data_IF_498423564302
#
_entry.id   IF_498423564302
#
_cell.length_a   1.000
_cell.length_b   1.000
_cell.length_c   1.000
_cell.angle_alpha   90.00
_cell.angle_beta   90.00
_cell.angle_gamma   90.00
#
_symmetry.space_group_name_H-M   'P 1'
#
loop_
_entity.id
_entity.type
_entity.pdbx_description
1 polymer ?
#
# COMPACT_ATOMS: atom_id res chain seq x y z
N UNK A 1 -43.95 -23.52 -17.76
CA UNK A 1 -43.18 -23.84 -16.07
C UNK A 1 -42.11 -22.12 -16.29
N UNK A 2 -42.90 -21.81 -15.14
CA UNK A 2 -41.72 -20.65 -14.58
C UNK A 2 -40.65 -21.20 -13.20
N UNK A 3 -39.74 -20.44 -13.48
CA UNK A 3 -38.68 -20.55 -12.15
C UNK A 3 -37.97 -19.54 -12.57
N UNK A 4 -37.68 -18.03 -11.75
CA UNK A 4 -38.21 -18.02 -10.44
C UNK A 4 -36.52 -17.83 -9.52
N UNK A 5 -36.57 -16.41 -9.67
CA UNK A 5 -36.02 -15.48 -8.78
C UNK A 5 -33.86 -15.67 -8.25
N UNK A 6 -33.57 -14.93 -8.92
CA UNK A 6 -32.32 -14.69 -8.25
C UNK A 6 -32.71 -13.96 -6.65
N UNK A 7 -32.26 -14.82 -5.79
CA UNK A 7 -31.92 -14.09 -4.52
C UNK A 7 -30.67 -12.91 -4.48
N UNK A 8 -31.17 -12.01 -3.49
CA UNK A 8 -30.79 -10.86 -3.50
C UNK A 8 -30.30 -10.97 -2.05
N UNK A 9 -28.55 -11.33 -1.64
CA UNK A 9 -28.03 -11.17 -0.09
C UNK A 9 -28.54 -9.90 -0.09
N UNK A 10 -28.68 -9.34 1.56
CA UNK A 10 -29.35 -7.92 1.92
C UNK A 10 -28.00 -8.33 2.99
N UNK A 11 -27.08 -7.27 3.18
CA UNK A 11 -26.17 -7.24 4.24
C UNK A 11 -26.89 -6.06 5.33
N UNK A 12 -26.94 -6.47 6.49
CA UNK A 12 -27.82 -5.75 7.69
C UNK A 12 -26.97 -4.27 7.82
N UNK A 13 -27.49 -3.14 7.83
CA UNK A 13 -27.26 -1.61 7.85
C UNK A 13 -28.61 -0.77 6.97
N UNK A 14 -28.72 -1.16 6.13
CA UNK A 14 -29.26 0.16 5.05
C UNK A 14 -30.96 0.28 5.52
N UNK A 15 -31.61 0.63 6.13
CA UNK A 15 -32.44 0.72 6.45
C UNK A 15 -33.48 1.61 5.70
N UNK A 16 -33.11 1.81 4.40
CA UNK A 16 -33.64 2.63 3.13
C UNK A 16 -34.95 1.79 2.84
N UNK A 17 -35.46 2.46 1.92
CA UNK A 17 -36.64 1.68 0.81
C UNK A 17 -35.83 1.67 -0.29
N UNK A 18 -35.99 0.66 -0.93
CA UNK A 18 -35.37 0.02 -2.40
C UNK A 18 -35.51 1.54 -3.40
N UNK A 19 -34.72 1.74 -4.14
CA UNK A 19 -34.53 2.68 -5.28
C UNK A 19 -35.25 1.68 -5.97
N UNK A 20 -37.00 2.83 -6.92
CA UNK A 20 -37.51 2.68 -7.81
C UNK A 20 -36.99 2.62 -8.78
N UNK A 21 -37.15 1.72 -9.57
CA UNK A 21 -36.92 1.79 -10.94
C UNK A 21 -37.63 3.49 -11.82
N UNK A 22 -37.10 4.02 -12.47
CA UNK A 22 -37.95 5.36 -13.33
C UNK A 22 -38.69 4.60 -14.34
N UNK A 23 -40.03 4.72 -14.64
CA UNK A 23 -40.98 4.03 -15.63
C UNK A 23 -40.40 5.02 -17.00
N UNK A 24 -39.56 4.16 -17.70
CA UNK A 24 -39.49 4.55 -19.17
C UNK A 24 -40.36 5.54 -20.04
N UNK A 25 -39.84 6.46 -19.89
CA UNK A 25 -40.28 7.53 -20.97
C UNK A 25 -40.72 7.40 -22.32
N UNK A 26 -42.30 8.14 -22.62
CA UNK A 26 -43.03 7.73 -23.69
C UNK A 26 -41.88 7.82 -24.73
N UNK A 27 -42.23 7.04 -25.55
CA UNK A 27 -41.14 7.03 -27.45
C UNK A 27 -41.60 7.41 -27.80
N UNK A 28 -40.05 8.54 -28.47
CA UNK A 28 -40.27 9.75 -28.88
C UNK A 28 -41.08 9.29 -31.14
N UNK A 29 -41.27 9.35 -31.54
CA UNK A 29 -42.24 8.86 -32.84
C UNK A 29 -40.87 9.81 -33.83
N UNK A 30 -40.73 8.94 -34.82
CA UNK A 30 -40.18 9.19 -36.27
C UNK A 30 -40.07 10.41 -36.86
N UNK A 31 -38.89 11.09 -36.96
CA UNK A 31 -39.28 12.18 -37.33
C UNK A 31 -39.09 13.58 -36.81
N UNK A 32 -39.38 13.48 -35.08
CA UNK A 32 -39.27 14.73 -34.40
C UNK A 32 -37.93 15.39 -34.74
N UNK A 33 -37.85 17.02 -34.86
CA UNK A 33 -36.30 17.39 -34.92
C UNK A 33 -36.10 17.25 -33.25
N UNK A 34 -35.39 17.12 -33.28
CA UNK A 34 -33.82 17.03 -32.17
C UNK A 34 -34.42 18.64 -31.41
N UNK A 35 -33.66 17.92 -29.87
CA UNK A 35 -34.04 19.68 -28.84
C UNK A 35 -33.01 20.34 -29.48
N UNK A 36 -33.02 21.81 -29.63
CA UNK A 36 -32.12 22.68 -29.87
C UNK A 36 -30.86 22.69 -28.88
N UNK A 37 -29.90 23.24 -29.42
CA UNK A 37 -28.57 23.46 -28.68
C UNK A 37 -28.81 24.15 -27.33
N UNK A 38 -28.15 23.75 -25.78
CA UNK A 38 -28.04 24.88 -25.04
C UNK A 38 -28.07 26.07 -25.28
N UNK A 39 -28.29 27.45 -24.73
CA UNK A 39 -27.53 28.59 -25.23
C UNK A 39 -26.24 28.54 -24.20
N UNK A 40 -25.54 28.99 -24.58
CA UNK A 40 -24.29 29.20 -24.00
C UNK A 40 -24.10 30.45 -22.33
N UNK A 41 -23.76 29.53 -21.34
CA UNK A 41 -23.53 30.60 -20.06
C UNK A 41 -24.86 29.59 -19.10
N UNK A 42 -25.67 28.64 -19.40
CA UNK A 42 -26.38 28.07 -18.04
C UNK A 42 -25.54 26.77 -17.82
N UNK A 43 -25.01 26.27 -16.74
CA UNK A 43 -25.41 24.83 -16.21
C UNK A 43 -26.51 24.05 -15.89
N UNK A 44 -26.16 23.18 -16.88
CA UNK A 44 -27.81 22.09 -16.68
C UNK A 44 -27.87 21.30 -15.50
N UNK A 45 -26.56 21.56 -14.02
CA UNK A 45 -26.96 21.15 -13.04
C UNK A 45 -26.11 22.22 -12.43
N UNK A 46 -26.84 22.91 -11.81
CA UNK A 46 -27.37 23.85 -10.81
C UNK A 46 -27.95 23.71 -10.14
N UNK A 47 -27.71 23.52 -9.07
CA UNK A 47 -28.65 23.15 -7.85
C UNK A 47 -29.22 24.36 -7.53
N UNK A 48 -30.60 23.89 -7.14
CA UNK A 48 -31.61 25.56 -6.31
C UNK A 48 -30.43 25.70 -4.97
N UNK A 49 -30.36 26.87 -4.24
CA UNK A 49 -30.25 27.14 -2.84
C UNK A 49 -31.08 26.49 -2.20
N UNK A 50 -30.53 25.88 -1.21
CA UNK A 50 -31.09 25.09 -0.25
C UNK A 50 -31.77 26.11 0.32
N UNK A 51 -32.93 26.10 1.10
CA UNK A 51 -33.22 26.91 2.14
C UNK A 51 -32.50 26.71 3.34
N UNK A 52 -32.41 27.19 4.93
CA UNK A 52 -32.36 26.93 6.10
C UNK A 52 -33.48 26.37 6.55
N UNK A 53 -33.45 25.16 6.62
CA UNK A 53 -34.09 24.64 7.70
C UNK A 53 -33.78 24.36 9.49
N UNK A 54 -34.41 25.70 10.49
CA UNK A 54 -34.36 26.30 11.73
C UNK A 54 -34.67 24.66 12.62
N UNK A 55 -33.21 23.99 12.90
CA UNK A 55 -33.76 23.25 13.78
C UNK A 55 -33.65 23.68 15.23
N UNK A 56 -34.91 23.47 16.35
CA UNK A 56 -35.28 24.11 17.51
C UNK A 56 -34.41 23.21 18.49
N UNK A 57 -33.83 24.34 19.38
CA UNK A 57 -33.23 24.28 20.74
C UNK A 57 -33.54 22.96 21.71
N UNK A 58 -32.86 21.95 22.16
CA UNK A 58 -33.86 20.93 23.07
C UNK A 58 -34.11 21.70 24.49
N UNK A 59 -34.98 21.99 25.10
CA UNK A 59 -35.33 22.14 26.59
C UNK A 59 -34.54 21.36 27.74
N UNK A 60 -33.84 21.65 28.54
CA UNK A 60 -33.60 20.64 29.85
C UNK A 60 -34.06 20.32 30.22
N UNK A 61 -33.69 18.65 30.68
CA UNK A 61 -34.54 17.91 31.41
C UNK A 61 -33.98 17.32 32.51
N UNK A 62 -34.60 17.73 33.43
CA UNK A 62 -34.40 17.66 35.10
C UNK A 62 -33.89 16.20 35.02
N UNK A 63 -33.52 16.15 36.32
CA UNK A 63 -32.67 15.25 36.91
C UNK A 63 -33.27 13.73 37.00
N UNK A 64 -32.64 12.58 36.76
CA UNK A 64 -32.32 10.96 38.29
C UNK A 64 -31.32 10.36 37.45
N UNK A 65 -30.34 9.96 37.96
CA UNK A 65 -28.44 9.15 37.23
C UNK A 65 -29.69 8.02 37.79
N UNK A 66 -28.75 7.22 37.15
CA UNK A 66 -29.08 5.20 37.77
C UNK A 66 -27.52 4.92 37.71
N UNK A 67 -26.51 4.51 38.88
CA UNK A 67 -26.03 3.33 38.77
C UNK A 67 -25.02 3.00 38.10
N UNK A 68 -23.78 3.06 38.57
CA UNK A 68 -22.48 2.62 38.47
C UNK A 68 -22.81 0.95 37.94
N UNK A 69 -22.26 0.33 37.19
CA UNK A 69 -22.20 -1.18 37.22
C UNK A 69 -20.47 -1.91 37.41
N UNK A 70 -20.36 -2.56 38.28
CA UNK A 70 -18.83 -3.38 38.60
C UNK A 70 -18.70 -3.68 37.58
N UNK A 71 -17.21 -4.29 37.55
CA UNK A 71 -16.63 -4.73 37.11
C UNK A 71 -16.18 -6.15 37.40
N UNK A 72 -16.78 -7.61 36.37
CA UNK A 72 -16.38 -9.18 36.22
C UNK A 72 -14.67 -9.29 36.88
N UNK A 73 -14.52 -10.30 36.66
CA UNK A 73 -13.53 -10.77 38.13
C UNK A 73 -12.22 -11.39 37.47
N UNK A 74 -11.24 -11.18 38.56
CA UNK A 74 -10.12 -11.45 38.49
C UNK A 74 -9.92 -13.47 38.35
N UNK A 75 -8.95 -13.87 37.96
CA UNK A 75 -8.82 -15.60 37.74
C UNK A 75 -7.74 -15.30 38.49
N UNK A 76 -8.07 -16.73 39.85
CA UNK A 76 -7.29 -16.73 41.05
C UNK A 76 -5.63 -16.94 40.63
N UNK A 77 -4.78 -16.67 41.24
CA UNK A 77 -2.98 -17.05 42.01
C UNK A 77 -3.22 -18.34 42.55
N UNK A 78 -2.83 -19.43 42.30
CA UNK A 78 -2.53 -20.55 42.73
C UNK A 78 -1.32 -20.18 43.80
N UNK A 79 -1.30 -21.00 45.18
CA UNK A 79 -0.15 -20.35 45.83
C UNK A 79 0.76 -21.40 46.05
N UNK A 80 1.69 -20.82 46.69
CA UNK A 80 3.47 -21.35 47.24
C UNK A 80 2.82 -21.70 48.78
N UNK A 81 3.37 -23.18 49.32
CA UNK A 81 3.67 -22.90 50.52
C UNK A 81 4.85 -23.89 50.71
N UNK A 82 5.79 -22.81 51.65
CA UNK A 82 6.88 -23.96 52.17
C UNK A 82 8.38 -23.48 52.41
N UNK A 83 8.09 -22.49 53.86
CA UNK A 83 9.42 -22.18 53.85
C UNK A 83 10.53 -23.60 54.94
N UNK A 84 11.38 -23.34 54.52
CA UNK A 84 12.87 -24.08 55.71
C UNK A 84 14.26 -23.78 54.98
N UNK A 85 14.38 -22.50 55.76
CA UNK A 85 16.13 -22.72 55.97
C UNK A 85 16.42 -23.35 56.83
N UNK A 86 18.33 -24.00 56.67
CA UNK A 86 19.25 -23.49 57.10
C UNK A 86 20.15 -23.06 56.46
N UNK A 87 21.24 -22.18 56.36
CA UNK A 87 22.31 -22.31 56.13
C UNK A 87 23.36 -22.98 57.50
N UNK A 88 24.35 -23.13 57.53
CA UNK A 88 25.77 -23.62 58.33
C UNK A 88 26.45 -24.82 57.78
N UNK A 89 27.74 -23.89 57.60
CA UNK A 89 28.81 -23.89 58.57
C UNK A 89 29.95 -25.44 58.45
N UNK A 90 31.16 -25.11 57.55
CA UNK A 90 32.07 -25.34 57.88
C UNK A 90 32.66 -26.95 58.67
N UNK A 91 33.52 -27.99 58.07
CA UNK A 91 33.78 -28.97 58.84
C UNK A 91 35.28 -28.50 59.55
N UNK A 92 35.04 -29.31 61.17
CA UNK A 92 36.51 -29.02 61.42
C UNK A 92 37.95 -29.65 61.27
N UNK A 93 38.92 -29.38 61.24
CA UNK A 93 40.22 -30.23 61.59
C UNK A 93 40.27 -31.15 62.71
N UNK A 94 41.32 -32.05 62.27
CA UNK A 94 42.55 -32.25 62.87
C UNK A 94 42.78 -34.07 63.39
N UNK A 95 43.17 -34.79 63.13
CA UNK A 95 44.18 -35.65 63.42
C UNK A 95 43.60 -37.22 63.76
N UNK A 96 44.23 -37.91 63.55
CA UNK A 96 45.05 -39.25 64.04
C UNK A 96 45.96 -40.07 62.59
N UNK A 97 47.06 -40.07 62.58
CA UNK A 97 48.04 -41.17 62.70
C UNK A 97 48.66 -41.97 63.90
N UNK A 98 49.08 -43.22 63.45
CA UNK A 98 49.65 -43.99 62.61
C UNK A 98 49.51 -45.60 62.39
N UNK A 99 49.81 -46.26 61.31
CA UNK A 99 50.93 -47.27 61.18
C UNK A 99 50.56 -48.52 61.12
N UNK A 100 50.44 -49.91 60.10
CA UNK A 100 52.21 -50.22 59.33
C UNK A 100 51.24 -51.07 58.36
N UNK A 101 52.89 -50.43 57.31
CA UNK A 101 52.78 -51.41 55.94
C UNK A 101 51.59 -51.97 54.82
N UNK A 102 51.98 -52.50 53.47
CA UNK A 102 52.83 -53.09 53.43
C UNK A 102 52.58 -52.46 51.52
N UNK A 103 53.53 -52.49 50.53
CA UNK A 103 53.66 -52.09 48.81
C UNK A 103 52.06 -52.74 48.17
N UNK A 104 51.32 -51.88 47.77
CA UNK A 104 50.12 -52.43 46.69
C UNK A 104 51.11 -51.40 45.46
N UNK A 105 50.90 -52.58 44.42
CA UNK A 105 51.07 -52.53 42.92
C UNK A 105 50.76 -51.24 42.46
N UNK A 106 50.80 -50.25 41.33
CA UNK A 106 49.81 -49.51 40.84
C UNK A 106 48.96 -50.08 39.87
N UNK A 107 47.78 -49.89 39.92
CA UNK A 107 46.95 -50.33 39.23
C UNK A 107 47.04 -49.18 37.53
N UNK A 108 46.83 -49.86 36.75
CA UNK A 108 47.02 -49.37 35.00
C UNK A 108 46.05 -48.01 34.76
N UNK A 109 46.16 -46.58 34.77
CA UNK A 109 45.65 -45.95 34.32
C UNK A 109 44.60 -46.09 32.99
N UNK A 110 43.24 -45.53 33.08
CA UNK A 110 41.85 -46.13 32.13
C UNK A 110 42.47 -45.75 31.13
N UNK A 111 42.33 -46.40 29.94
CA UNK A 111 42.09 -45.70 28.67
C UNK A 111 41.35 -44.82 28.33
N UNK A 112 42.02 -43.52 27.52
CA UNK A 112 40.86 -42.55 27.33
C UNK A 112 40.20 -42.76 26.58
N UNK A 113 38.45 -42.13 26.42
CA UNK A 113 37.42 -42.95 26.12
C UNK A 113 37.53 -41.95 24.35
N UNK A 114 37.12 -42.29 23.48
CA UNK A 114 37.14 -41.60 22.00
C UNK A 114 36.14 -40.08 21.91
N UNK A 115 36.28 -39.26 21.90
CA UNK A 115 36.03 -38.08 22.09
C UNK A 115 34.66 -38.01 20.87
N UNK A 116 33.65 -37.83 21.01
CA UNK A 116 32.21 -37.60 19.87
C UNK A 116 33.28 -37.09 18.54
N UNK A 117 33.15 -37.21 17.35
CA UNK A 117 33.16 -36.35 16.36
C UNK A 117 32.65 -35.12 16.10
N UNK A 118 33.57 -33.90 15.97
CA UNK A 118 32.79 -32.89 15.36
C UNK A 118 31.67 -32.67 14.28
N UNK A 119 30.21 -32.71 15.14
CA UNK A 119 29.38 -32.65 13.39
C UNK A 119 29.78 -31.50 12.57
N UNK A 120 29.71 -32.61 11.16
CA UNK A 120 29.84 -31.50 10.12
C UNK A 120 29.22 -30.11 10.25
N UNK A 121 29.80 -29.16 10.30
CA UNK A 121 29.44 -27.72 9.94
C UNK A 121 28.48 -27.49 8.49
N UNK A 122 27.63 -26.81 9.08
CA UNK A 122 26.38 -26.65 7.52
C UNK A 122 27.19 -25.92 6.84
N UNK A 123 26.70 -26.77 5.43
CA UNK A 123 27.37 -26.25 4.37
C UNK A 123 26.87 -24.30 3.87
N UNK A 124 27.98 -23.83 3.31
CA UNK A 124 27.24 -22.10 3.44
C UNK A 124 26.18 -22.26 2.03
N UNK A 125 24.89 -21.69 2.60
CA UNK A 125 23.95 -21.65 1.54
C UNK A 125 23.92 -20.49 0.81
N UNK A 126 23.85 -20.67 -0.93
CA UNK A 126 23.90 -20.14 -2.05
C UNK A 126 23.33 -18.46 -1.97
N UNK A 127 24.34 -17.69 -1.59
CA UNK A 127 24.15 -16.37 -1.93
C UNK A 127 23.28 -16.19 -3.46
N UNK A 128 21.74 -15.90 -2.84
CA UNK A 128 21.04 -15.32 -3.66
C UNK A 128 21.18 -13.76 -4.08
N UNK A 129 21.75 -13.36 -5.31
CA UNK A 129 22.32 -11.69 -5.94
C UNK A 129 20.92 -11.23 -5.78
N UNK A 130 20.64 -10.24 -5.53
CA UNK A 130 19.68 -9.40 -5.52
C UNK A 130 19.35 -8.93 -7.04
N UNK A 131 18.10 -8.79 -7.49
CA UNK A 131 17.88 -8.32 -9.02
C UNK A 131 17.28 -7.02 -8.84
N UNK A 132 17.33 -6.31 -8.12
CA UNK A 132 16.86 -4.87 -8.09
C UNK A 132 17.62 -4.67 -6.89
N UNK A 133 17.70 -3.09 -6.80
CA UNK A 133 18.09 -2.15 -5.62
C UNK A 133 16.81 -0.91 -5.30
N UNK A 134 16.67 -0.48 -4.01
CA UNK A 134 16.00 0.33 -3.67
C UNK A 134 15.68 1.00 -2.34
N UNK A 135 15.75 2.18 -2.12
CA UNK A 135 16.14 3.07 -1.04
C UNK A 135 14.52 2.70 0.05
N UNK A 136 15.08 2.55 1.40
CA UNK A 136 14.38 2.61 2.65
C UNK A 136 12.48 2.99 2.46
N UNK A 137 11.60 2.80 2.78
CA UNK A 137 10.29 3.34 2.79
C UNK A 137 10.34 4.18 3.50
N UNK A 138 9.78 5.38 2.94
CA UNK A 138 9.50 6.79 3.52
C UNK A 138 10.68 7.78 2.76
N UNK A 139 11.94 6.95 2.36
CA UNK A 139 13.20 8.07 2.09
C UNK A 139 13.14 8.76 0.73
N UNK A 140 11.96 9.73 0.61
CA UNK A 140 12.05 10.98 -0.67
C UNK A 140 13.15 10.95 -1.08
N UNK A 141 12.91 11.69 -2.24
CA UNK A 141 13.85 12.70 -2.97
C UNK A 141 14.04 14.03 -1.94
N UNK A 142 14.99 14.35 -1.71
CA UNK A 142 15.72 15.60 -0.76
C UNK A 142 14.78 16.51 -0.87
N UNK A 143 13.76 17.20 0.28
CA UNK A 143 13.34 18.35 0.07
C UNK A 143 12.04 18.01 -0.76
N UNK A 144 11.51 17.17 -1.25
CA UNK A 144 10.41 16.73 -1.91
C UNK A 144 8.81 16.43 -1.09
N UNK A 145 9.32 16.18 0.29
CA UNK A 145 8.51 15.98 1.47
C UNK A 145 8.88 14.88 2.89
N UNK A 146 7.98 14.75 3.46
CA UNK A 146 8.15 13.88 5.09
C UNK A 146 7.73 12.50 4.48
N UNK A 147 8.40 11.87 4.45
CA UNK A 147 7.74 10.42 3.97
C UNK A 147 7.72 9.66 5.30
N UNK A 148 7.10 8.67 5.13
CA UNK A 148 6.48 7.63 6.34
C UNK A 148 7.60 6.65 6.44
N UNK A 149 8.57 6.68 7.59
CA UNK A 149 9.71 5.53 7.69
C UNK A 149 9.18 3.93 8.62
N UNK A 150 7.77 4.05 8.54
CA UNK A 150 7.56 2.89 9.32
C UNK A 150 7.30 1.74 8.26
N UNK A 151 7.89 0.58 8.61
CA UNK A 151 8.04 -0.43 6.69
C UNK A 151 6.73 -1.53 7.23
N UNK A 152 5.68 -0.93 6.62
CA UNK A 152 4.84 -1.81 6.51
C UNK A 152 3.94 -2.23 4.92
N UNK A 153 4.11 -3.65 5.33
CA UNK A 153 3.26 -4.35 3.52
C UNK A 153 2.12 -4.66 3.69
N UNK A 154 1.23 -3.61 3.43
CA UNK A 154 -0.10 -3.27 3.21
C UNK A 154 -1.24 -4.32 2.29
N UNK A 155 -0.08 -4.84 1.50
CA UNK A 155 -0.63 -5.72 0.13
C UNK A 155 0.41 -6.79 0.19
N UNK A 156 0.61 -8.08 0.80
CA UNK A 156 1.76 -8.89 0.96
C UNK A 156 1.37 -9.59 0.09
N UNK A 157 0.30 -10.42 -0.27
CA UNK A 157 0.09 -11.09 -1.15
C UNK A 157 -0.44 -10.45 -2.80
N UNK A 158 -0.10 -9.26 -3.21
CA UNK A 158 -0.78 -8.76 -4.15
C UNK A 158 0.17 -9.26 -5.15
N UNK A 159 0.06 -9.12 -6.77
CA UNK A 159 0.65 -9.18 -7.60
C UNK A 159 1.21 -8.03 -8.49
N UNK A 160 2.46 -7.86 -9.00
CA UNK A 160 2.84 -6.49 -9.20
C UNK A 160 1.77 -6.05 -10.11
N UNK A 161 2.23 -4.80 -10.41
CA UNK A 161 0.80 -4.25 -11.57
C UNK A 161 1.03 -4.59 -12.56
N UNK A 162 2.40 -4.20 -12.89
CA UNK A 162 3.24 -4.43 -14.36
C UNK A 162 3.50 -5.71 -14.61
N UNK A 163 3.23 -6.58 -15.43
CA UNK A 163 2.97 -7.78 -15.96
C UNK A 163 3.96 -8.35 -16.40
N UNK A 164 5.01 -8.16 -16.73
CA UNK A 164 6.21 -8.41 -17.54
C UNK A 164 7.07 -7.08 -17.96
N UNK A 165 6.89 -5.79 -17.73
CA UNK A 165 8.51 -4.80 -18.34
C UNK A 165 9.02 -4.52 -17.13
N UNK A 166 10.19 -4.03 -17.32
CA UNK A 166 10.73 -3.19 -16.37
C UNK A 166 10.29 -2.29 -15.62
N UNK A 167 9.99 -2.02 -14.55
CA UNK A 167 9.57 -1.01 -13.92
C UNK A 167 10.56 -0.09 -12.65
N UNK A 168 9.88 1.01 -12.68
CA UNK A 168 11.11 2.44 -12.26
C UNK A 168 9.90 3.34 -10.87
N UNK A 169 9.88 3.00 -9.70
CA UNK A 169 9.37 3.32 -8.47
C UNK A 169 10.13 4.78 -8.36
N UNK A 170 9.67 6.06 -8.53
CA UNK A 170 10.17 7.51 -8.84
C UNK A 170 9.06 8.32 -8.73
N UNK A 171 9.47 9.52 -8.20
CA UNK A 171 8.97 10.84 -8.84
C UNK A 171 8.56 11.15 -9.85
N UNK A 172 7.40 11.47 -10.70
CA UNK A 172 7.32 11.83 -12.00
C UNK A 172 7.15 13.38 -12.35
N UNK A 173 7.03 14.16 -10.75
CA UNK A 173 7.34 15.46 -10.82
C UNK A 173 8.71 16.16 -10.53
N UNK A 174 9.54 15.49 -9.48
CA UNK A 174 10.51 16.30 -9.36
C UNK A 174 11.76 15.32 -10.21
N UNK A 175 11.77 14.01 -10.82
CA UNK A 175 12.64 14.05 -11.65
C UNK A 175 12.10 14.39 -13.04
N UNK A 176 13.24 13.67 -14.21
CA UNK A 176 13.27 14.17 -15.32
C UNK A 176 12.02 14.11 -16.22
N UNK A 177 11.78 15.21 -17.50
CA UNK A 177 10.40 15.08 -17.55
C UNK A 177 9.51 15.37 -16.56
N UNK A 178 9.31 15.35 -15.28
CA UNK A 178 8.23 16.21 -14.54
C UNK A 178 8.22 17.74 -14.66
N UNK A 179 6.96 18.15 -13.96
CA UNK A 179 6.86 19.31 -14.23
C UNK A 179 7.80 20.18 -13.38
N UNK A 180 8.53 20.02 -12.08
CA UNK A 180 9.44 20.73 -11.25
C UNK A 180 11.35 20.37 -12.19
N UNK A 181 10.96 19.40 -12.55
CA UNK A 181 12.77 18.57 -12.50
C UNK A 181 13.14 19.37 -13.57
N UNK A 182 11.78 19.69 -14.72
CA UNK A 182 12.12 19.66 -16.20
C UNK A 182 13.15 18.46 -17.03
N UNK A 183 13.29 18.71 -18.21
CA UNK A 183 14.05 17.73 -18.58
C UNK A 183 12.86 17.12 -19.56
N UNK A 184 13.66 15.55 -19.98
CA UNK A 184 12.42 14.70 -20.57
C UNK A 184 12.24 13.39 -20.27
N UNK A 185 10.98 12.81 -20.05
CA UNK A 185 10.38 11.94 -19.32
C UNK A 185 11.16 10.57 -20.08
N UNK A 186 11.76 10.55 -21.41
CA UNK A 186 12.30 9.17 -21.83
C UNK A 186 13.71 9.54 -21.30
N UNK A 187 14.37 10.23 -20.69
CA UNK A 187 15.45 10.40 -20.31
C UNK A 187 16.08 9.12 -19.70
N UNK A 188 17.43 8.48 -20.33
CA UNK A 188 17.75 6.82 -19.65
C UNK A 188 17.89 6.99 -17.98
N UNK A 189 18.09 8.09 -17.51
CA UNK A 189 18.41 8.10 -15.99
C UNK A 189 16.92 7.76 -15.39
N UNK A 190 16.01 8.01 -16.26
CA UNK A 190 14.90 7.17 -15.43
C UNK A 190 14.16 5.83 -15.45
N UNK A 191 15.32 5.17 -15.84
CA UNK A 191 15.28 3.74 -16.21
C UNK A 191 16.30 2.68 -15.42
N UNK A 192 16.36 3.69 -14.25
CA UNK A 192 17.61 2.87 -13.81
C UNK A 192 16.72 2.76 -12.07
N UNK A 193 17.66 1.34 -11.29
CA UNK A 193 17.83 1.73 -9.72
C UNK A 193 18.72 2.41 -9.31
N UNK A 194 18.84 2.59 -7.66
CA UNK A 194 17.59 2.32 -6.83
C UNK A 194 16.15 2.85 -7.03
N UNK A 195 15.12 2.04 -6.93
CA UNK A 195 13.63 2.94 -6.98
C UNK A 195 13.66 3.84 -5.50
N UNK A 196 12.55 5.03 -5.56
CA UNK A 196 12.54 5.50 -4.33
C UNK A 196 11.05 5.83 -4.49
N UNK A 197 10.77 5.77 -2.45
CA UNK A 197 9.24 6.02 -2.23
C UNK A 197 9.11 7.37 -3.14
N UNK A 198 7.73 8.30 -3.29
CA UNK A 198 6.98 9.11 -3.17
C UNK A 198 5.79 9.34 -2.69
N UNK A 199 5.37 8.61 -1.94
CA UNK A 199 4.20 8.74 -1.13
C UNK A 199 4.18 10.02 -0.34
N UNK A 200 3.65 10.54 -0.12
CA UNK A 200 3.85 12.12 1.02
C UNK A 200 4.72 12.95 0.55
N UNK A 201 4.88 12.72 -1.25
CA UNK A 201 5.28 13.98 -1.52
C UNK A 201 4.65 15.24 -1.77
N UNK A 202 5.26 16.20 -1.85
CA UNK A 202 4.81 17.38 -2.17
C UNK A 202 3.59 17.66 -2.90
N UNK A 203 2.27 18.36 -3.14
CA UNK A 203 1.66 18.29 -3.98
C UNK A 203 0.54 19.66 -3.61
N UNK A 204 0.02 20.15 -4.73
CA UNK A 204 -1.19 21.30 -4.48
C UNK A 204 -2.13 20.90 -4.00
N UNK A 205 -2.93 20.04 -4.93
CA UNK A 205 -4.30 19.68 -4.21
C UNK A 205 -4.30 19.08 -2.32
N UNK A 206 -4.58 19.93 -1.78
CA UNK A 206 -5.19 19.27 -0.12
C UNK A 206 -5.60 17.90 -0.06
N UNK A 207 -4.82 17.14 0.12
CA UNK A 207 -5.26 15.63 0.15
C UNK A 207 -4.15 15.21 1.10
N UNK A 208 -4.46 14.15 1.95
CA UNK A 208 -4.01 13.65 3.59
C UNK A 208 -3.94 12.27 3.22
N UNK A 209 -3.45 11.58 4.09
CA UNK A 209 -2.74 10.92 4.56
C UNK A 209 -2.58 10.27 6.44
N UNK A 210 -2.86 9.59 7.45
CA UNK A 210 -2.95 9.34 8.17
C UNK A 210 -0.77 8.94 8.98
N UNK A 211 -0.96 8.29 7.80
CA UNK A 211 0.82 8.36 7.40
C UNK A 211 1.74 9.06 7.09
N UNK A 212 1.42 10.26 6.71
CA UNK A 212 2.14 11.37 6.29
C UNK A 212 2.13 12.33 7.26
N UNK A 213 3.13 13.04 7.65
CA UNK A 213 3.06 14.43 8.81
C UNK A 213 2.29 15.43 8.26
N UNK A 214 2.06 15.81 7.43
CA UNK A 214 1.70 16.93 6.88
C UNK A 214 -0.02 16.45 5.61
N UNK A 215 -0.58 17.39 5.50
CA UNK A 215 -1.91 17.19 3.96
C UNK A 215 -1.05 18.21 2.58
N UNK A 216 -1.58 18.06 1.74
CA UNK A 216 -0.88 18.28 0.32
C UNK A 216 0.15 17.57 -0.16
N UNK A 217 -0.55 16.42 0.04
CA UNK A 217 0.54 15.28 -0.66
C UNK A 217 0.25 14.35 -1.57
N UNK A 218 1.40 13.29 -2.64
CA UNK A 218 1.14 12.35 -3.20
C UNK A 218 0.38 11.21 -2.47
N UNK A 219 -0.78 10.17 -2.74
CA UNK A 219 -1.54 9.67 -2.25
C UNK A 219 -1.49 8.43 -3.30
N UNK A 220 -0.06 7.81 -3.72
CA UNK A 220 -0.02 6.71 -4.02
C UNK A 220 1.62 6.75 -4.45
N UNK A 221 1.86 5.67 -5.50
CA UNK A 221 3.17 5.49 -5.89
C UNK A 221 3.50 5.42 -7.91
N UNK A 222 4.29 6.27 -8.01
CA UNK A 222 4.31 6.37 -9.39
C UNK A 222 5.14 5.28 -10.15
N UNK A 223 4.87 4.59 -10.75
CA UNK A 223 5.62 3.52 -11.87
C UNK A 223 5.66 3.90 -13.22
N UNK A 224 7.38 4.25 -13.31
CA UNK A 224 7.73 4.12 -14.89
C UNK A 224 8.02 2.72 -15.02
N UNK A 225 7.51 2.68 -16.79
CA UNK A 225 7.41 1.15 -17.47
C UNK A 225 8.25 0.88 -18.12
N UNK A 226 9.25 0.02 -18.70
CA UNK A 226 9.77 -0.07 -19.61
C UNK A 226 11.30 0.78 -19.84
N UNK A 227 11.73 0.93 -21.26
CA UNK A 227 12.52 1.25 -21.66
C UNK A 227 12.76 2.90 -21.78
N UNK A 228 14.12 3.87 -22.08
CA UNK A 228 13.74 4.72 -22.89
C UNK A 228 13.47 4.69 -24.12
N UNK A 229 13.57 3.90 -24.66
CA UNK A 229 13.06 3.68 -26.13
C UNK A 229 11.45 3.09 -26.45
N UNK A 230 11.08 2.60 -25.91
CA UNK A 230 9.83 2.20 -25.07
C UNK A 230 8.69 3.46 -25.00
N UNK A 231 9.43 4.34 -24.48
CA UNK A 231 8.82 5.74 -23.65
C UNK A 231 8.79 6.53 -24.86
N UNK A 232 9.84 6.67 -25.72
CA UNK A 232 10.39 7.51 -27.24
C UNK A 232 8.99 6.59 -28.28
N UNK A 233 8.44 5.40 -28.16
CA UNK A 233 7.76 4.95 -29.37
C UNK A 233 6.48 5.34 -28.61
N UNK A 234 6.03 5.01 -27.11
CA UNK A 234 4.49 5.58 -26.84
C UNK A 234 4.57 7.35 -27.16
N UNK A 235 5.14 7.70 -26.99
CA UNK A 235 5.15 9.34 -27.03
C UNK A 235 5.10 9.64 -28.63
N UNK A 236 5.61 8.86 -29.27
CA UNK A 236 5.45 9.24 -30.63
C UNK A 236 4.10 8.43 -31.56
N UNK A 237 3.09 7.92 -30.58
CA UNK A 237 1.87 7.62 -31.04
C UNK A 237 0.69 8.01 -30.48
N UNK A 238 -0.29 8.26 -31.12
CA UNK A 238 -1.34 8.95 -31.09
C UNK A 238 -1.90 8.28 -29.33
N UNK A 239 -2.64 9.17 -28.47
CA UNK A 239 -2.66 8.57 -26.98
C UNK A 239 -3.73 6.97 -27.26
N UNK A 240 -4.52 7.07 -28.21
CA UNK A 240 -5.71 5.72 -28.25
C UNK A 240 -4.89 4.43 -28.92
N UNK A 241 -3.68 4.96 -29.30
CA UNK A 241 -2.69 3.69 -30.50
C UNK A 241 -1.62 3.05 -29.11
N UNK A 242 -1.23 3.89 -28.00
CA UNK A 242 -0.68 3.01 -26.88
C UNK A 242 -0.97 2.08 -26.00
N UNK A 243 -0.11 0.90 -26.30
CA UNK A 243 -0.60 -0.59 -25.76
C UNK A 243 0.47 -1.15 -25.68
N UNK A 244 1.73 -1.14 -25.14
CA UNK A 244 3.37 -1.76 -24.74
C UNK A 244 3.71 -2.39 -23.63
N UNK A 245 3.32 -1.32 -22.71
CA UNK A 245 3.12 -1.73 -21.17
C UNK A 245 1.99 -2.51 -20.70
N UNK A 246 1.40 -3.87 -20.47
CA UNK A 246 0.28 -4.09 -19.65
C UNK A 246 -0.04 -4.08 -18.36
N UNK A 247 -1.07 -3.34 -17.93
CA UNK A 247 -1.19 -3.22 -16.28
C UNK A 247 -2.21 -4.65 -15.85
N UNK A 248 -2.08 -4.88 -15.08
CA UNK A 248 -2.84 -6.55 -14.43
C UNK A 248 -3.49 -6.31 -12.96
N UNK A 249 -4.39 -6.86 -12.50
CA UNK A 249 -5.10 -6.97 -11.37
C UNK A 249 -4.18 -7.12 -10.55
N UNK A 250 -3.78 -6.31 -9.51
CA UNK A 250 -2.82 -6.90 -8.24
C UNK A 250 -3.89 -8.34 -7.52
N UNK A 251 -4.97 -7.91 -7.46
CA UNK A 251 -5.64 -9.24 -6.46
C UNK A 251 -7.21 -9.55 -7.46
N UNK A 252 -7.42 -11.01 -6.80
CA UNK A 252 -9.17 -11.22 -6.76
C UNK A 252 -9.62 -10.37 -6.73
N UNK A 253 -10.98 -9.99 -7.13
CA UNK A 253 -11.86 -8.57 -6.88
C UNK A 253 -12.65 -8.15 -7.83
N UNK A 254 -13.54 -7.04 -8.01
CA UNK A 254 -14.44 -6.49 -9.00
C UNK A 254 -13.50 -5.08 -9.25
N UNK A 255 -13.95 -4.54 -10.74
CA UNK A 255 -13.91 -3.36 -11.06
C UNK A 255 -15.13 -2.58 -10.43
N UNK A 256 -14.79 -2.12 -9.16
CA UNK A 256 -15.86 -1.42 -8.86
C UNK A 256 -16.26 -0.39 -9.53
N UNK A 257 -15.16 0.47 -10.05
CA UNK A 257 -15.14 1.83 -10.89
C UNK A 257 -14.66 2.14 -12.16
N UNK A 258 -14.95 2.72 -13.26
CA UNK A 258 -13.87 3.17 -14.19
C UNK A 258 -14.30 5.00 -14.07
N UNK A 259 -13.46 5.59 -13.72
CA UNK A 259 -13.85 6.53 -14.23
C UNK A 259 -12.96 7.81 -15.08
N UNK A 260 -12.86 8.79 -15.73
CA UNK A 260 -12.16 9.39 -16.68
C UNK A 260 -10.35 9.05 -17.15
N UNK A 261 -9.77 9.09 -15.96
CA UNK A 261 -8.50 8.20 -16.39
C UNK A 261 -8.17 7.33 -14.59
N UNK A 262 -9.27 6.76 -14.02
CA UNK A 262 -8.98 5.68 -13.15
C UNK A 262 -9.40 4.81 -13.17
N UNK A 263 -9.34 3.41 -12.55
CA UNK A 263 -9.50 1.90 -12.64
C UNK A 263 -9.42 2.22 -11.12
N UNK A 264 -10.71 1.62 -10.62
CA UNK A 264 -11.00 0.86 -9.63
C UNK A 264 -11.13 -0.54 -8.89
N UNK A 265 -10.45 -1.52 -8.27
CA UNK A 265 -10.12 -2.75 -8.22
C UNK A 265 -10.79 -2.77 -6.76
N UNK A 266 -11.77 -3.66 -6.12
CA UNK A 266 -12.07 -3.71 -4.77
C UNK A 266 -11.87 -5.14 -4.77
N UNK A 267 -10.80 -5.35 -4.15
CA UNK A 267 -10.63 -6.72 -3.38
C UNK A 267 -11.35 -6.76 -1.60
N UNK A 268 -10.88 -7.91 -1.26
CA UNK A 268 -11.94 -8.28 0.36
C UNK A 268 -11.18 -6.90 1.53
N UNK A 269 -10.29 -6.41 1.65
CA UNK A 269 -9.97 -5.66 2.20
C UNK A 269 -9.32 -4.16 1.68
N UNK A 270 -9.16 -4.26 0.61
CA UNK A 270 -8.31 -3.18 -0.41
C UNK A 270 -8.82 -2.22 -1.54
N UNK A 271 -8.58 -1.59 -1.84
CA UNK A 271 -9.76 -0.82 -3.20
C UNK A 271 -8.04 -0.39 -3.78
N UNK A 272 -7.78 -0.68 -4.98
CA UNK A 272 -6.49 -0.56 -5.84
C UNK A 272 -7.41 0.79 -6.73
N UNK A 273 -6.09 1.50 -6.73
CA UNK A 273 -6.44 2.44 -7.95
C UNK A 273 -5.92 2.88 -9.18
N UNK A 274 -5.76 2.73 -10.09
CA UNK A 274 -5.19 2.72 -11.50
C UNK A 274 -5.37 3.75 -12.12
N UNK A 275 -4.40 4.69 -12.76
CA UNK A 275 -4.20 5.91 -12.70
C UNK A 275 -3.41 6.38 -13.89
N UNK A 276 -3.48 6.75 -14.85
CA UNK A 276 -2.87 7.54 -16.46
C UNK A 276 -3.10 5.81 -17.18
N UNK A 277 -4.29 5.29 -17.33
CA UNK A 277 -4.12 3.77 -18.48
C UNK A 277 -4.45 4.63 -18.91
N UNK A 278 -4.32 3.50 -20.40
CA UNK A 278 -5.09 4.54 -21.68
C UNK A 278 -6.62 3.82 -21.87
N UNK A 279 -7.47 4.90 -21.63
CA UNK A 279 -8.70 4.59 -21.28
C UNK A 279 -9.59 3.83 -22.37
N UNK A 280 -9.24 4.30 -23.41
CA UNK A 280 -9.33 3.66 -24.48
C UNK A 280 -9.22 2.53 -24.81
N UNK A 281 -8.34 1.91 -24.44
CA UNK A 281 -7.95 0.43 -24.84
C UNK A 281 -7.82 -0.56 -23.31
N UNK A 282 -8.89 -0.48 -22.25
CA UNK A 282 -8.89 -1.04 -21.05
C UNK A 282 -9.44 -2.14 -21.72
N UNK A 283 -9.12 -3.92 -20.82
CA UNK A 283 -9.19 -4.77 -21.18
C UNK A 283 -10.05 -5.78 -20.05
N UNK A 284 -11.16 -4.55 -19.39
CA UNK A 284 -11.99 -4.70 -18.11
C UNK A 284 -13.40 -3.36 -18.29
N UNK A 285 -14.39 -4.04 -17.99
CA UNK A 285 -15.49 -2.97 -17.48
C UNK A 285 -16.25 -2.88 -16.18
N UNK A 286 -16.97 -1.70 -15.56
CA UNK A 286 -17.18 -1.87 -14.42
C UNK A 286 -18.04 -2.92 -14.21
N UNK A 287 -18.33 -3.75 -13.19
CA UNK A 287 -18.63 -4.74 -11.99
C UNK A 287 -18.39 -5.41 -12.76
N UNK A 288 -17.20 -6.09 -13.47
CA UNK A 288 -16.47 -6.84 -14.15
C UNK A 288 -15.40 -7.57 -12.57
N UNK A 289 -15.94 -9.08 -12.58
CA UNK A 289 -14.84 -9.74 -11.61
C UNK A 289 -13.48 -9.76 -12.78
N UNK A 290 -12.73 -9.90 -11.67
CA UNK A 290 -10.68 -10.09 -12.05
C UNK A 290 -10.18 -11.13 -11.44
N UNK A 291 -9.54 -11.74 -11.23
CA UNK A 291 -8.45 -12.51 -10.99
C UNK A 291 -7.50 -11.99 -11.24
N UNK A 292 -6.70 -11.99 -10.24
CA UNK A 292 -5.07 -11.77 -9.59
C UNK A 292 -4.37 -11.85 -10.58
N UNK A 293 -3.80 -11.03 -11.77
CA UNK A 293 -2.82 -11.00 -13.41
C UNK A 293 -3.82 -10.99 -14.31
N UNK A 294 -4.93 -10.79 -14.32
CA UNK A 294 -5.75 -10.45 -15.03
C UNK A 294 -5.87 -9.51 -16.35
N UNK A 295 -5.29 -8.72 -17.33
CA UNK A 295 -5.17 -7.60 -18.24
C UNK A 295 -6.07 -6.93 -17.80
N UNK A 296 -5.96 -5.60 -17.08
CA UNK A 296 -6.70 -4.37 -16.85
C UNK A 296 -6.64 -3.63 -18.02
N UNK A 297 -5.39 -3.27 -18.40
CA UNK A 297 -4.98 -2.33 -19.59
C UNK A 297 -3.67 -1.82 -19.58
N UNK A 298 -3.16 -0.70 -20.29
CA UNK A 298 -1.85 -0.91 -20.63
C UNK A 298 -1.55 0.81 -19.80
N UNK A 299 -0.45 1.07 -19.93
CA UNK A 299 0.40 2.69 -19.68
C UNK A 299 -0.08 3.30 -20.07
N UNK A 300 -0.22 4.68 -19.81
CA UNK A 300 -0.54 5.52 -21.03
C UNK A 300 0.11 7.00 -20.26
N UNK A 301 -0.44 8.28 -20.08
CA UNK A 301 -0.77 9.36 -19.82
C UNK A 301 -2.26 10.00 -19.66
N UNK A 302 -3.24 9.51 -19.86
CA UNK A 302 -4.61 10.01 -19.71
C UNK A 302 -5.15 10.40 -18.19
N UNK A 303 -5.05 11.33 -18.19
CA UNK A 303 -5.63 12.60 -17.31
C UNK A 303 -6.63 13.57 -17.20
N UNK A 304 -7.83 12.92 -18.20
CA UNK A 304 -9.16 13.64 -18.36
C UNK A 304 -8.80 14.79 -18.99
N UNK A 305 -7.97 15.68 -18.57
CA UNK A 305 -7.35 17.04 -19.33
C UNK A 305 -6.21 16.47 -20.25
N UNK A 306 -5.29 18.21 -19.66
CA UNK A 306 -4.27 17.86 -20.16
C UNK A 306 -3.43 16.27 -19.64
N UNK A 307 -3.02 16.06 -20.69
CA UNK A 307 -2.01 14.90 -20.34
C UNK A 307 -0.41 14.83 -19.72
N UNK A 308 -0.41 13.81 -18.37
CA UNK A 308 0.55 13.74 -17.49
C UNK A 308 1.69 12.82 -18.48
N UNK A 309 2.79 12.86 -18.01
CA UNK A 309 3.94 12.06 -18.06
C UNK A 309 3.54 10.38 -18.47
N UNK A 310 4.12 9.66 -18.90
CA UNK A 310 3.79 8.30 -19.39
C UNK A 310 4.15 7.33 -18.05
N UNK A 311 3.56 6.82 -17.04
CA UNK A 311 3.52 6.37 -16.07
C UNK A 311 2.04 5.43 -15.48
N UNK A 312 2.17 4.73 -14.51
CA UNK A 312 1.09 4.21 -14.08
C UNK A 312 1.12 5.00 -12.60
N UNK A 313 0.51 5.42 -12.09
CA UNK A 313 -0.05 6.28 -10.50
C UNK A 313 -0.72 5.12 -9.94
N UNK A 314 -0.18 4.22 -8.77
CA UNK A 314 -0.57 3.37 -8.02
C UNK A 314 -1.21 4.01 -6.80
N UNK A 315 -2.49 3.68 -6.22
CA UNK A 315 -2.78 3.96 -4.63
C UNK A 315 -3.34 2.42 -4.06
N UNK A 316 -3.38 2.35 -3.01
CA UNK A 316 -3.90 1.53 -2.18
C UNK A 316 -4.76 2.24 -0.96
N UNK A 317 -6.30 1.68 -1.05
CA UNK A 317 -7.27 2.71 -0.21
C UNK A 317 -7.38 1.40 0.69
N UNK A 318 -7.45 1.36 2.10
CA UNK A 318 -7.78 0.52 3.07
C UNK A 318 -8.41 1.28 4.34
N UNK A 319 -9.65 0.06 4.98
CA UNK A 319 -10.62 0.85 6.05
C UNK A 319 -9.52 0.66 7.49
N UNK A 320 -9.29 1.28 7.88
CA UNK A 320 -8.71 1.44 9.54
C UNK A 320 -9.80 1.45 10.36
N UNK A 321 -9.80 1.29 11.56
CA UNK A 321 -10.70 1.02 12.32
C UNK A 321 -10.96 2.33 13.08
N UNK A 322 -9.87 3.18 13.14
CA UNK A 322 -10.09 4.59 13.59
C UNK A 322 -10.03 5.76 12.56
N UNK A 323 -10.04 5.40 11.06
CA UNK A 323 -10.23 6.59 10.12
C UNK A 323 -10.82 5.95 8.76
N UNK A 324 -11.54 5.38 9.05
CA UNK A 324 -12.06 4.80 7.47
C UNK A 324 -10.88 4.11 6.64
N UNK A 325 -12.09 4.60 5.26
CA UNK A 325 -10.59 4.34 4.35
C UNK A 325 -9.92 5.38 3.66
N UNK A 326 -8.76 4.41 4.17
CA UNK A 326 -7.47 5.72 4.15
C UNK A 326 -6.27 5.57 3.29
N UNK A 327 -5.79 6.29 2.15
CA UNK A 327 -4.72 5.89 1.45
C UNK A 327 -3.63 5.76 2.22
N UNK A 328 -2.98 4.33 1.85
CA UNK A 328 -2.03 3.82 2.70
C UNK A 328 -1.07 3.73 1.68
N UNK A 329 0.74 3.72 2.13
CA UNK A 329 2.00 3.39 1.82
C UNK A 329 1.85 1.98 0.50
N UNK A 330 1.70 2.24 -0.57
CA UNK A 330 1.99 1.00 -1.46
C UNK A 330 3.05 1.05 -1.68
N UNK A 331 4.86 1.08 -1.42
CA UNK A 331 5.62 1.35 -2.12
C UNK A 331 6.40 -0.12 -1.36
N UNK A 332 6.53 -0.42 -0.03
CA UNK A 332 6.69 -1.60 0.45
C UNK A 332 6.08 -2.92 -0.04
N UNK A 333 5.16 -3.16 -0.49
CA UNK A 333 4.10 -4.17 -1.01
C UNK A 333 4.26 -4.05 -2.53
N UNK A 334 4.60 -2.82 -3.45
CA UNK A 334 4.89 -3.30 -4.49
C UNK A 334 6.58 -3.39 -5.02
N UNK A 335 7.18 -3.30 -3.80
CA UNK A 335 8.72 -3.99 -3.52
C UNK A 335 8.72 -5.54 -3.42
N UNK A 336 8.07 -5.95 -2.57
CA UNK A 336 7.67 -7.55 -2.18
C UNK A 336 6.99 -8.43 -3.60
N UNK A 337 6.39 -7.56 -3.89
CA UNK A 337 5.39 -8.30 -5.19
C UNK A 337 6.64 -8.32 -6.08
N UNK A 338 7.17 -7.08 -6.31
CA UNK A 338 8.17 -7.40 -7.67
C UNK A 338 9.40 -8.64 -7.06
N UNK A 339 9.77 -8.42 -5.88
CA UNK A 339 10.51 -9.79 -5.54
C UNK A 339 9.53 -10.88 -6.15
N UNK A 340 8.59 -11.26 -5.94
CA UNK A 340 7.95 -12.48 -6.32
C UNK A 340 7.80 -12.95 -7.62
N UNK A 341 8.03 -11.61 -8.04
CA UNK A 341 7.81 -11.81 -10.08
C UNK A 341 8.93 -11.93 -10.70
N UNK A 342 10.50 -11.66 -10.13
CA UNK A 342 11.32 -11.23 -10.37
C UNK A 342 12.17 -12.85 -9.83
N UNK A 343 11.49 -13.16 -9.21
CA UNK A 343 11.77 -14.99 -8.28
C UNK A 343 13.14 -14.30 -7.38
N UNK A 344 13.28 -13.06 -7.32
CA UNK A 344 14.92 -12.72 -6.73
C UNK A 344 14.71 -11.84 -5.43
N UNK A 345 15.60 -11.35 -4.11
CA UNK A 345 15.56 -10.36 -3.71
C UNK A 345 15.54 -8.91 -4.18
N UNK A 346 14.95 -7.92 -3.32
CA UNK A 346 15.33 -6.24 -3.60
C UNK A 346 16.48 -6.28 -2.70
N UNK A 347 17.58 -5.47 -2.81
CA UNK A 347 18.79 -4.47 -1.80
C UNK A 347 18.01 -3.02 -1.74
N UNK A 348 18.08 -3.47 -0.63
CA UNK A 348 17.29 -2.28 0.40
C UNK A 348 18.71 -1.59 0.57
N UNK A 349 19.06 -0.39 0.33
CA UNK A 349 20.23 0.37 0.25
C UNK A 349 20.26 1.12 1.46
N UNK A 350 21.33 0.95 2.34
CA UNK A 350 21.53 1.96 3.47
C UNK A 350 21.35 3.44 3.44
N UNK A 351 19.86 3.52 4.94
CA UNK A 351 20.21 5.11 4.45
C UNK A 351 21.18 5.70 4.59
N UNK A 352 20.73 7.03 3.73
CA UNK A 352 22.31 8.39 3.44
C UNK A 352 22.15 9.08 4.52
N UNK A 353 22.97 8.85 5.57
CA UNK A 353 22.97 9.50 6.34
C UNK A 353 23.45 10.81 6.37
N UNK A 354 22.99 11.72 5.91
CA UNK A 354 23.31 12.90 5.98
C UNK A 354 22.72 14.41 5.33
N UNK A 355 21.17 13.37 4.49
CA UNK A 355 20.64 13.99 3.48
C UNK A 355 19.47 15.09 4.41
N UNK A 356 19.47 14.87 5.71
CA UNK A 356 18.66 15.25 6.84
C UNK A 356 18.62 17.01 6.28
N UNK A 357 19.03 17.83 5.39
CA UNK A 357 19.23 19.53 5.65
C UNK A 357 18.58 19.95 3.94
N UNK A 358 18.63 19.29 2.74
CA UNK A 358 17.57 19.72 1.76
C UNK A 358 16.76 21.04 2.63
N UNK A 359 16.72 22.00 2.21
CA UNK A 359 15.35 22.82 2.42
C UNK A 359 14.33 22.09 1.74
N UNK A 360 12.80 22.25 2.47
CA UNK A 360 11.87 21.91 1.92
C UNK A 360 11.44 22.67 0.99
N UNK A 361 11.46 22.10 -0.51
CA UNK A 361 10.76 22.74 -1.33
C UNK A 361 9.63 23.23 -1.17
N UNK A 362 9.69 24.50 -1.28
CA UNK A 362 8.39 25.13 -1.25
C UNK A 362 7.68 25.50 -2.52
N UNK A 363 6.38 24.96 -3.11
CA UNK A 363 5.71 25.43 -4.16
C UNK A 363 5.48 27.15 -4.56
N UNK A 364 6.64 27.29 -5.80
CA UNK A 364 6.61 28.98 -6.23
C UNK A 364 4.63 29.43 -5.99
N UNK A 365 4.64 31.09 -5.71
CA UNK A 365 2.90 31.01 -5.25
C UNK A 365 3.12 31.01 -7.19
N UNK A 366 1.13 30.48 -7.21
CA UNK A 366 0.94 30.80 -8.69
C UNK A 366 1.63 29.52 -9.28
N UNK A 367 2.01 28.35 -8.73
CA UNK A 367 2.80 27.16 -9.45
C UNK A 367 1.90 25.95 -8.98
N UNK A 368 1.46 24.98 -9.70
CA UNK A 368 0.08 23.62 -9.14
C UNK A 368 1.23 22.67 -9.21
N UNK A 369 1.62 21.53 -8.66
CA UNK A 369 1.56 20.33 -8.83
C UNK A 369 0.53 19.74 -8.80
N UNK A 370 0.27 18.80 -9.39
CA UNK A 370 -1.47 18.61 -9.98
C UNK A 370 -1.68 17.30 -10.28
N UNK A 371 0.00 16.11 -10.28
CA UNK A 371 -0.39 14.70 -9.97
C UNK A 371 0.84 14.70 -8.69
#
# INVERSE_FOLDING_TARGET
MLLGACDFVRFPGDGGPPPQTPEPGPAIPPGAPGPPPPEPGEDPWALPPLEEDTTPEPEPADGTAPEEAEPNPEMPADGTPGEETPSGETPPDDQQTPGPADPATPDPEPEPQPQPEPEPEPEPQPVVQPVFSFHPPGALLAGTGGGFPEQIVHAPNMVFPIKSAPAYLQSQVFMYGGGVAGGDQCDARNYAYPWRDNFCETRSANRGSPFCPVNKIHQGQDIRVGTAADCNTLRRQSAAARGIHEVVAVEDGVISSIGTYTVKLRSEGSIYNYMHLNMSRLSVTAGQFVKAGDLIGYVSNDFGGTPTTIHLHFEITQNTAGNGWVHVPPYLSLVKAYERRESGPGEQLEPEIGVASAPDWIIPEGYEIIE
#
